data_IF_182470198635
#
_entry.id   IF_182470198635
#
_cell.length_a   1.000
_cell.length_b   1.000
_cell.length_c   1.000
_cell.angle_alpha   90.00
_cell.angle_beta   90.00
_cell.angle_gamma   90.00
#
_symmetry.space_group_name_H-M   'P 1'
#
loop_
_entity.id
_entity.type
_entity.pdbx_description
1 polymer ?
#
# COMPACT_ATOMS: atom_id res chain seq x y z
N UNK A 1 -7.50 -14.23 -1.02
CA UNK A 1 -6.72 -13.47 -0.18
C UNK A 1 -5.05 -13.73 -0.87
N UNK A 2 -4.35 -12.65 -1.13
CA UNK A 2 -3.28 -12.70 -2.05
C UNK A 2 -2.62 -11.56 -1.56
N UNK A 3 -0.87 -11.69 -2.56
CA UNK A 3 0.01 -10.84 -2.42
C UNK A 3 -0.75 -9.39 -3.49
N UNK A 4 -0.51 -8.30 -3.10
CA UNK A 4 -0.01 -7.31 -3.87
C UNK A 4 -0.01 -7.12 -5.09
N UNK A 5 -0.83 -6.84 -5.98
CA UNK A 5 -0.45 -7.05 -7.70
C UNK A 5 -0.99 -5.77 -8.01
N UNK A 6 0.01 -6.18 -9.62
CA UNK A 6 -0.39 -4.73 -10.32
C UNK A 6 -1.93 -3.83 -10.51
N UNK A 7 -2.94 -4.76 -10.45
CA UNK A 7 -4.15 -4.20 -10.54
C UNK A 7 -4.54 -3.34 -9.25
N UNK A 8 -3.83 -3.71 -8.47
CA UNK A 8 -4.22 -2.98 -6.68
C UNK A 8 -3.63 -1.73 -6.64
N UNK A 9 -2.23 -1.90 -7.11
CA UNK A 9 -1.46 -0.48 -7.72
C UNK A 9 -2.63 0.28 -8.48
N UNK A 10 -2.98 0.19 -9.73
CA UNK A 10 -3.31 0.59 -11.06
C UNK A 10 -4.46 1.36 -9.98
N UNK A 11 -5.43 0.93 -9.56
CA UNK A 11 -6.36 0.48 -9.10
C UNK A 11 -6.10 2.45 -7.92
N UNK A 12 -5.29 2.23 -7.41
CA UNK A 12 -4.93 2.89 -5.94
C UNK A 12 -3.98 4.63 -6.75
N UNK A 13 -3.28 4.13 -7.50
CA UNK A 13 -2.53 5.12 -8.49
C UNK A 13 -3.89 6.62 -9.39
N UNK A 14 -5.03 5.62 -9.84
CA UNK A 14 -6.08 6.08 -10.50
C UNK A 14 -7.17 6.81 -9.03
N UNK A 15 -7.12 6.51 -8.37
CA UNK A 15 -7.54 6.85 -7.27
C UNK A 15 -7.30 7.41 -6.04
N UNK A 16 -5.64 8.42 -6.96
CA UNK A 16 -4.92 8.97 -5.61
C UNK A 16 -4.87 9.04 -4.23
N UNK A 17 -4.61 7.44 -4.26
CA UNK A 17 -5.12 6.43 -2.72
C UNK A 17 -3.50 5.65 -2.38
N UNK A 18 -3.06 5.45 -1.32
CA UNK A 18 -2.54 4.74 -0.66
C UNK A 18 -2.50 3.44 -0.44
N UNK A 19 -1.69 2.62 -0.57
CA UNK A 19 -2.24 0.60 -0.52
C UNK A 19 -1.57 0.36 0.85
N UNK A 20 -2.14 -0.23 1.74
CA UNK A 20 -1.83 -0.28 3.33
C UNK A 20 -1.76 -2.16 3.08
N UNK A 21 -1.02 -3.38 3.31
CA UNK A 21 -0.92 -4.46 3.03
C UNK A 21 -1.00 -4.82 4.66
N UNK A 22 -1.48 -5.98 5.32
CA UNK A 22 -0.93 -6.82 6.45
C UNK A 22 -0.81 -7.58 6.59
N UNK A 23 0.39 -8.47 6.77
CA UNK A 23 0.93 -9.51 6.70
C UNK A 23 1.01 -10.46 5.22
N UNK A 24 1.28 -9.10 3.93
CA UNK A 24 1.41 -9.73 2.70
C UNK A 24 2.57 -8.92 2.12
N UNK A 25 3.21 -9.53 1.42
CA UNK A 25 4.82 -8.96 0.28
C UNK A 25 3.97 -8.46 -1.41
N UNK A 26 4.26 -7.02 -1.62
CA UNK A 26 4.18 -6.92 -2.61
C UNK A 26 4.71 -8.28 -4.05
N UNK A 27 4.09 -8.17 -4.95
CA UNK A 27 5.15 -8.67 -6.06
C UNK A 27 5.98 -7.42 -6.64
N UNK A 28 7.19 -8.28 -7.34
CA UNK A 28 8.13 -7.63 -7.76
C UNK A 28 7.54 -6.36 -9.22
N UNK A 29 6.72 -6.54 -9.65
CA UNK A 29 6.29 -6.07 -10.96
C UNK A 29 5.30 -4.80 -10.40
N UNK A 30 4.30 -4.94 -8.62
CA UNK A 30 3.46 -4.21 -8.31
C UNK A 30 4.39 -3.06 -7.46
N UNK A 31 5.58 -4.01 -7.02
CA UNK A 31 6.44 -2.73 -6.21
C UNK A 31 7.45 -1.78 -7.59
N UNK A 32 7.62 -2.65 -8.80
CA UNK A 32 7.92 -1.43 -9.73
C UNK A 32 6.75 -0.37 -10.33
N UNK A 33 5.23 -0.74 -10.50
CA UNK A 33 4.93 0.16 -10.94
C UNK A 33 4.38 0.64 -9.94
N UNK A 34 4.63 0.62 -8.62
CA UNK A 34 4.20 1.64 -7.64
C UNK A 34 5.12 2.85 -7.50
N UNK A 35 6.59 2.51 -7.56
CA UNK A 35 7.62 3.44 -7.91
C UNK A 35 7.36 4.37 -9.14
N UNK A 36 6.75 4.34 -10.15
CA UNK A 36 6.62 4.39 -11.25
C UNK A 36 5.06 5.49 -11.38
N UNK A 37 4.70 5.07 -10.75
CA UNK A 37 3.26 6.07 -10.49
C UNK A 37 2.74 6.73 -9.41
N UNK A 38 4.20 6.67 -8.13
CA UNK A 38 3.86 7.54 -7.19
C UNK A 38 2.84 6.61 -6.04
N UNK A 39 2.52 5.59 -6.34
CA UNK A 39 1.93 4.79 -4.67
C UNK A 39 2.62 4.92 -4.09
N UNK A 40 2.28 4.89 -2.96
CA UNK A 40 2.47 4.40 -1.27
C UNK A 40 2.52 2.96 -1.10
N UNK A 41 3.35 2.41 -1.29
CA UNK A 41 2.68 0.78 -0.58
C UNK A 41 3.31 0.67 1.07
N UNK A 42 2.70 0.75 2.01
CA UNK A 42 3.11 0.69 2.78
C UNK A 42 3.21 -1.13 3.72
N UNK A 43 3.63 -1.59 4.26
CA UNK A 43 3.55 -3.04 4.80
C UNK A 43 3.59 -3.37 6.01
N UNK A 44 2.50 -4.05 6.76
CA UNK A 44 2.84 -3.79 8.23
C UNK A 44 2.76 -5.64 8.76
N UNK A 45 3.53 -5.97 9.58
CA UNK A 45 3.52 -7.04 10.22
C UNK A 45 2.71 -6.91 11.81
N UNK A 46 2.54 -6.06 12.19
CA UNK A 46 1.92 -5.77 13.77
C UNK A 46 0.89 -4.45 13.39
N UNK A 47 -0.60 -5.19 13.53
CA UNK A 47 -1.85 -4.31 13.54
C UNK A 47 -1.75 -2.81 14.05
N UNK A 48 -1.48 -2.87 15.10
CA UNK A 48 -0.92 -1.14 15.78
C UNK A 48 -0.68 -0.58 15.15
N UNK A 49 0.43 -0.62 14.74
CA UNK A 49 1.22 -0.10 13.79
C UNK A 49 0.49 0.91 12.76
N UNK A 50 -0.25 -0.12 11.77
CA UNK A 50 -1.26 0.40 10.54
C UNK A 50 -2.02 1.63 11.24
N UNK A 51 -2.57 1.06 12.68
CA UNK A 51 -3.40 1.56 12.62
C UNK A 51 -2.65 3.15 13.01
N UNK A 52 -1.80 3.40 13.87
CA UNK A 52 -1.12 4.52 14.53
C UNK A 52 -0.45 5.07 12.69
N UNK A 53 -0.35 4.43 11.85
CA UNK A 53 0.14 5.27 10.62
C UNK A 53 -1.19 6.11 10.04
N UNK A 54 -2.08 5.26 10.08
CA UNK A 54 -3.67 5.64 9.40
C UNK A 54 -4.04 6.69 10.29
N UNK A 55 -3.81 6.76 11.42
CA UNK A 55 -4.35 8.02 12.00
C UNK A 55 -3.44 9.29 12.53
N UNK A 56 -2.17 8.65 12.06
CA UNK A 56 -1.06 9.56 12.02
C UNK A 56 -1.44 10.62 10.91
N UNK A 57 -1.57 9.90 9.49
CA UNK A 57 -1.86 10.64 8.43
C UNK A 57 -3.33 11.43 8.05
N UNK A 58 -4.28 11.63 9.27
CA UNK A 58 -5.47 11.59 9.09
C UNK A 58 -5.80 12.59 10.05
N UNK A 59 -4.03 12.67 11.20
CA UNK A 59 -4.49 14.16 11.99
C UNK A 59 -3.49 15.29 11.73
N UNK A 60 -2.80 15.33 10.49
CA UNK A 60 -1.89 15.78 9.46
C UNK A 60 -2.51 16.47 8.69
#
# INVERSE_FOLDING_TARGET
VGAINRSDVLLAATAGAIIIGFHVRPDADARQLAEQEDVDIRVYEVIYEAIQDVRAALEG
#
